data_IF_572966346733
#
_entry.id   IF_572966346733
#
_cell.length_a   1.000
_cell.length_b   1.000
_cell.length_c   1.000
_cell.angle_alpha   90.00
_cell.angle_beta   90.00
_cell.angle_gamma   90.00
#
_symmetry.space_group_name_H-M   'P 1'
#
loop_
_entity.id
_entity.type
_entity.pdbx_description
1 polymer ?
#
# COMPACT_ATOMS: atom_id res chain seq x y z
N UNK A 1 22.86 8.89 -5.96
CA UNK A 1 22.69 7.98 -7.26
C UNK A 1 22.27 6.73 -7.14
N UNK A 2 21.38 6.04 -7.44
CA UNK A 2 21.21 4.48 -7.99
C UNK A 2 22.15 4.02 -8.39
N UNK A 3 22.63 2.51 -8.39
CA UNK A 3 23.27 1.96 -9.17
C UNK A 3 22.74 1.49 -10.79
N UNK A 4 22.97 1.29 -11.78
CA UNK A 4 22.73 0.51 -12.73
C UNK A 4 22.31 -0.71 -12.58
N UNK A 5 20.69 -0.97 -13.47
CA UNK A 5 20.12 -1.81 -13.78
C UNK A 5 19.39 -2.63 -11.98
N UNK A 6 19.93 -2.01 -10.97
CA UNK A 6 18.59 -2.05 -9.95
C UNK A 6 17.46 -2.60 -9.85
N UNK A 7 17.32 -3.54 -9.05
CA UNK A 7 15.56 -4.31 -8.73
C UNK A 7 15.04 -3.18 -7.82
N UNK A 8 14.56 -2.22 -8.21
CA UNK A 8 13.26 -2.00 -7.24
C UNK A 8 12.12 -2.46 -7.13
N UNK A 9 11.74 -2.65 -5.33
CA UNK A 9 10.24 -3.69 -4.67
C UNK A 9 9.85 -2.34 -4.03
N UNK A 10 8.72 -1.94 -3.98
CA UNK A 10 7.96 -1.54 -3.54
C UNK A 10 6.45 -2.14 -2.34
N UNK A 11 6.24 -2.42 -1.47
CA UNK A 11 5.33 -3.07 -0.78
C UNK A 11 4.73 -2.59 0.03
N UNK A 12 5.35 -0.66 0.32
CA UNK A 12 4.93 0.26 1.29
C UNK A 12 3.84 1.12 1.35
N UNK A 13 3.87 1.80 0.68
CA UNK A 13 2.83 3.23 -0.11
C UNK A 13 3.56 3.22 -1.54
N UNK A 14 2.06 3.59 -2.27
CA UNK A 14 2.36 4.10 -4.01
C UNK A 14 3.14 5.55 -3.49
N UNK A 15 2.59 6.26 -3.20
CA UNK A 15 3.24 7.52 -2.84
C UNK A 15 4.84 8.19 -2.90
N UNK A 16 5.36 7.01 -2.43
CA UNK A 16 6.63 6.38 -2.25
C UNK A 16 7.86 7.00 -3.65
N UNK A 17 7.13 6.33 -4.73
CA UNK A 17 8.02 6.30 -5.84
C UNK A 17 6.98 7.09 -6.98
N UNK A 18 7.68 8.20 -7.50
CA UNK A 18 6.88 8.80 -8.68
C UNK A 18 7.11 8.09 -9.98
N UNK A 19 5.28 7.62 -10.22
CA UNK A 19 5.35 6.69 -11.54
C UNK A 19 6.06 6.97 -13.06
N UNK A 20 6.15 7.89 -12.97
CA UNK A 20 6.50 8.57 -14.11
C UNK A 20 8.15 8.01 -14.40
N UNK A 21 8.60 8.59 -13.25
CA UNK A 21 9.99 8.52 -13.11
C UNK A 21 11.12 6.72 -13.18
N UNK A 22 9.94 6.20 -12.57
CA UNK A 22 9.88 4.74 -12.10
C UNK A 22 9.57 4.07 -13.97
N UNK A 23 9.60 4.69 -14.79
CA UNK A 23 8.79 4.23 -16.26
C UNK A 23 9.82 4.45 -16.86
N UNK A 24 10.41 5.51 -16.66
CA UNK A 24 11.59 6.53 -17.05
C UNK A 24 12.82 5.43 -16.86
N UNK A 25 13.22 5.09 -15.64
CA UNK A 25 14.34 4.29 -15.42
C UNK A 25 14.33 2.99 -15.90
N UNK A 26 13.49 2.57 -16.29
CA UNK A 26 12.80 1.16 -16.35
C UNK A 26 13.39 1.26 -18.47
N UNK A 27 12.71 2.40 -18.94
CA UNK A 27 12.89 1.95 -20.10
C UNK A 27 14.49 2.83 -20.36
N UNK A 28 14.94 3.10 -19.75
CA UNK A 28 16.60 3.18 -20.12
C UNK A 28 17.41 2.43 -19.59
N UNK A 29 16.96 1.29 -18.46
CA UNK A 29 17.13 0.25 -18.67
C UNK A 29 18.61 0.67 -16.81
N UNK A 30 18.05 1.89 -16.63
CA UNK A 30 18.75 2.39 -15.08
C UNK A 30 17.91 1.54 -14.29
N UNK A 31 16.92 0.87 -14.20
CA UNK A 31 16.19 0.13 -13.16
C UNK A 31 16.00 -1.53 -14.20
N UNK A 32 16.61 -2.34 -13.97
CA UNK A 32 17.08 -3.55 -14.43
C UNK A 32 15.01 -4.50 -14.24
N UNK A 33 14.62 -4.24 -13.35
CA UNK A 33 13.60 -4.57 -13.18
C UNK A 33 12.60 -4.25 -11.74
N UNK A 34 11.39 -3.90 -11.66
CA UNK A 34 10.37 -3.58 -10.87
C UNK A 34 9.47 -4.28 -10.41
N UNK A 35 9.00 -4.43 -8.90
CA UNK A 35 7.89 -5.41 -8.46
C UNK A 35 7.43 -4.18 -7.57
N UNK A 36 5.96 -4.18 -7.65
CA UNK A 36 5.12 -3.12 -6.92
C UNK A 36 3.79 -3.62 -6.69
N UNK A 37 3.30 -3.99 -5.26
CA UNK A 37 2.19 -4.04 -4.49
C UNK A 37 1.06 -2.76 -4.58
N UNK A 38 1.95 -1.83 -4.84
CA UNK A 38 1.47 -0.40 -4.11
C UNK A 38 1.63 1.02 -5.49
N UNK A 39 0.84 1.25 -5.35
CA UNK A 39 0.82 2.52 -6.73
C UNK A 39 0.21 3.72 -6.57
N UNK A 40 0.42 4.75 -7.00
CA UNK A 40 0.43 6.52 -6.34
C UNK A 40 -1.19 6.65 -6.43
N UNK A 41 -2.20 5.97 -7.27
CA UNK A 41 -2.72 6.37 -7.74
C UNK A 41 -4.27 5.04 -8.03
N UNK A 42 -4.08 4.07 -6.93
CA UNK A 42 -4.57 3.20 -6.50
C UNK A 42 -6.65 3.19 -6.76
N UNK A 43 -6.83 3.92 -6.38
CA UNK A 43 -8.11 3.92 -5.71
C UNK A 43 -9.31 3.67 -6.73
N UNK A 44 -9.08 4.23 -7.80
CA UNK A 44 -9.58 4.04 -8.87
C UNK A 44 -9.81 2.30 -9.92
N UNK A 45 -8.69 2.26 -10.11
CA UNK A 45 -8.09 0.70 -10.36
C UNK A 45 -8.05 0.10 -10.43
N UNK A 46 -7.63 -0.76 -9.10
CA UNK A 46 -7.28 -2.02 -8.91
C UNK A 46 -8.36 -2.76 -7.81
N UNK A 47 -9.46 -2.06 -7.47
CA UNK A 47 -10.52 -2.83 -6.96
C UNK A 47 -11.92 -2.90 -7.53
N UNK A 48 -11.86 -3.10 -8.63
CA UNK A 48 -12.91 -3.13 -10.04
C UNK A 48 -12.21 -4.03 -11.30
N UNK A 49 -13.21 -4.72 -11.83
CA UNK A 49 -12.71 -5.50 -13.44
C UNK A 49 -12.89 -4.69 -14.12
N UNK A 50 -11.89 -3.73 -14.74
CA UNK A 50 -11.88 -2.85 -15.59
C UNK A 50 -10.87 -3.87 -16.88
N UNK A 51 -11.09 -5.07 -17.22
CA UNK A 51 -10.97 -5.68 -18.40
C UNK A 51 -11.14 -5.62 -19.56
N UNK A 52 -12.19 -4.87 -19.10
CA UNK A 52 -13.68 -4.59 -20.57
C UNK A 52 -13.38 -2.66 -20.44
N UNK A 53 -12.95 -1.90 -19.57
CA UNK A 53 -12.86 -0.30 -19.78
C UNK A 53 -11.23 0.02 -20.33
N UNK A 54 -11.50 1.19 -21.23
CA UNK A 54 -10.59 1.69 -21.28
C UNK A 54 -9.92 2.55 -19.97
N UNK A 55 -8.62 2.30 -19.99
CA UNK A 55 -7.96 2.23 -18.59
C UNK A 55 -7.37 3.84 -19.21
N UNK A 56 -7.38 5.27 -18.26
CA UNK A 56 -6.77 6.17 -18.46
C UNK A 56 -5.80 6.61 -17.83
N UNK A 57 -4.79 5.71 -17.56
CA UNK A 57 -3.33 5.61 -17.00
C UNK A 57 -2.63 4.76 -17.55
N UNK A 58 -1.83 5.87 -18.81
CA UNK A 58 -0.89 5.38 -19.83
C UNK A 58 0.45 4.63 -18.80
N UNK A 59 0.65 5.34 -17.58
CA UNK A 59 1.95 4.91 -16.85
C UNK A 59 1.67 3.56 -16.61
N UNK A 60 0.72 3.33 -16.02
CA UNK A 60 0.20 1.69 -15.42
C UNK A 60 0.46 1.00 -16.65
N UNK A 61 -0.58 1.13 -17.41
CA UNK A 61 -0.81 0.19 -18.74
C UNK A 61 0.73 0.14 -19.22
N UNK A 62 1.84 0.87 -19.36
CA UNK A 62 3.00 0.55 -20.05
C UNK A 62 4.36 -0.42 -18.87
N UNK A 63 4.05 0.46 -17.78
CA UNK A 63 4.61 -0.17 -16.90
C UNK A 63 3.86 -1.98 -16.57
N UNK A 64 2.79 -2.53 -16.24
CA UNK A 64 2.10 -3.68 -16.81
C UNK A 64 2.82 -4.70 -18.28
N UNK A 65 2.88 -3.81 -19.43
CA UNK A 65 3.19 -3.85 -20.57
C UNK A 65 4.52 -4.80 -20.41
N UNK A 66 5.53 -4.19 -19.27
CA UNK A 66 6.81 -4.46 -19.49
C UNK A 66 7.10 -6.04 -18.53
N UNK A 67 7.85 -6.93 -19.47
CA UNK A 67 8.28 -8.40 -18.62
C UNK A 67 8.67 -8.14 -17.47
N UNK A 68 9.58 -7.51 -17.34
CA UNK A 68 10.51 -7.07 -15.86
C UNK A 68 9.90 -5.72 -14.99
N UNK A 69 8.81 -5.53 -15.28
CA UNK A 69 7.63 -4.91 -14.13
C UNK A 69 6.63 -6.15 -13.63
N UNK A 70 6.08 -6.12 -12.33
CA UNK A 70 5.47 -6.84 -11.92
C UNK A 70 4.59 -6.22 -10.86
N UNK A 71 2.96 -5.42 -10.99
CA UNK A 71 2.79 -5.35 -10.36
C UNK A 71 1.32 -5.82 -9.96
N UNK A 72 1.51 -5.93 -8.75
CA UNK A 72 -0.13 -5.81 -8.08
C UNK A 72 -1.20 -5.37 -7.26
N UNK A 73 -2.34 -5.80 -6.71
CA UNK A 73 -3.42 -4.30 -6.33
C UNK A 73 -3.27 -4.30 -5.28
N UNK A 74 -2.47 -4.00 -4.11
CA UNK A 74 -2.52 -3.99 -2.67
C UNK A 74 -2.49 -5.48 -2.37
N UNK A 75 -2.25 -6.45 -2.69
CA UNK A 75 -2.56 -8.20 -2.28
C UNK A 75 -1.46 -8.57 -1.32
N UNK A 76 -0.33 -8.04 -0.97
CA UNK A 76 0.34 -8.53 0.02
C UNK A 76 0.06 -9.13 1.67
N UNK A 77 -0.73 -8.34 1.71
CA UNK A 77 -1.54 -8.65 2.93
C UNK A 77 -2.88 -9.96 3.27
N UNK A 78 -3.18 -10.20 1.84
CA UNK A 78 -4.18 -11.12 1.71
C UNK A 78 -3.50 -12.25 1.86
N UNK A 79 -3.45 -12.82 3.26
CA UNK A 79 -2.99 -13.94 4.07
C UNK A 79 -4.34 -14.66 4.88
N UNK A 80 -4.20 -16.04 4.87
CA UNK A 80 -4.88 -16.33 5.83
C UNK A 80 -4.99 -15.27 7.09
N UNK A 81 -3.38 -15.52 7.73
CA UNK A 81 -3.22 -15.10 9.11
C UNK A 81 -3.33 -13.78 9.32
N UNK A 82 -2.97 -12.78 7.85
CA UNK A 82 -2.93 -11.32 8.39
C UNK A 82 -4.75 -11.05 8.33
N UNK A 83 -5.59 -11.66 7.51
CA UNK A 83 -6.89 -11.68 7.71
C UNK A 83 -7.38 -12.01 8.73
N UNK A 84 -7.02 -13.06 9.23
CA UNK A 84 -7.61 -13.51 10.61
C UNK A 84 -7.03 -12.59 11.65
N UNK A 85 -5.41 -11.66 12.04
CA UNK A 85 -5.11 -11.01 12.89
C UNK A 85 -6.52 -9.35 12.79
N UNK A 86 -6.43 -9.51 11.24
CA UNK A 86 -7.56 -8.17 11.04
C UNK A 86 -8.64 -8.17 11.94
N UNK A 87 -9.35 -9.69 11.74
CA UNK A 87 -11.20 -9.74 12.29
C UNK A 87 -10.91 -9.82 13.50
N UNK A 88 -9.96 -10.68 13.95
CA UNK A 88 -10.05 -10.78 15.34
C UNK A 88 -9.72 -9.39 16.39
N UNK A 89 -8.48 -8.35 15.90
CA UNK A 89 -8.44 -7.56 16.44
C UNK A 89 -9.69 -6.18 16.30
N UNK A 90 -10.35 -5.90 14.71
CA UNK A 90 -11.08 -5.07 14.76
C UNK A 90 -13.01 -5.26 15.65
N UNK A 91 -12.41 -6.93 15.65
CA UNK A 91 -14.35 -7.17 16.64
C UNK A 91 -13.87 -6.75 18.34
N UNK A 92 -12.22 -7.07 18.74
CA UNK A 92 -12.36 -6.91 19.83
C UNK A 92 -12.37 -5.29 20.21
N UNK A 93 -11.53 -4.47 18.59
CA UNK A 93 -11.51 -2.92 19.28
C UNK A 93 -12.85 -2.78 18.99
N UNK A 94 -14.09 -3.20 18.54
CA UNK A 94 -15.72 -2.81 18.81
C UNK A 94 -15.87 -3.08 20.14
N UNK A 95 -15.61 -4.35 20.88
CA UNK A 95 -16.22 -4.81 21.85
C UNK A 95 -15.58 -4.01 22.97
N UNK A 96 -14.54 -4.00 22.71
CA UNK A 96 -13.71 -2.79 24.11
C UNK A 96 -14.38 -1.63 23.96
N UNK A 97 -14.82 -0.62 22.32
CA UNK A 97 -15.79 0.29 22.59
C UNK A 97 -17.06 0.20 23.25
N UNK A 98 -18.02 -0.61 22.65
CA UNK A 98 -19.09 -0.70 23.30
C UNK A 98 -18.81 -0.95 25.03
N UNK A 99 -17.99 -1.35 25.57
CA UNK A 99 -17.75 -1.39 27.06
C UNK A 99 -17.31 -0.40 27.78
N UNK A 100 -17.08 1.15 26.92
CA UNK A 100 -16.27 1.90 27.29
C UNK A 100 -14.84 1.23 28.04
N UNK A 101 -14.37 0.55 27.25
CA UNK A 101 -12.61 0.03 27.81
C UNK A 101 -12.03 0.71 26.84
N UNK A 102 -10.97 0.97 27.22
CA UNK A 102 -9.72 1.66 26.30
C UNK A 102 -9.46 0.64 25.27
N UNK A 103 -9.10 1.14 24.07
CA UNK A 103 -8.82 0.70 22.63
C UNK A 103 -7.63 0.37 22.62
N UNK A 104 -6.95 -0.35 22.58
CA UNK A 104 -5.25 -0.86 22.51
C UNK A 104 -4.94 -0.02 20.91
N UNK A 105 -5.69 -0.62 20.33
CA UNK A 105 -5.30 -0.32 18.88
C UNK A 105 -5.66 1.51 18.57
N UNK A 106 -6.09 1.98 19.28
CA UNK A 106 -6.80 3.49 19.22
C UNK A 106 -5.61 4.09 18.60
N UNK A 107 -6.09 5.07 17.23
CA UNK A 107 -5.33 5.96 16.63
C UNK A 107 -5.75 7.39 16.49
N UNK A 108 -5.39 8.02 17.34
CA UNK A 108 -5.58 9.67 17.97
C UNK A 108 -5.08 10.83 16.65
N UNK A 109 -6.71 10.74 16.15
CA UNK A 109 -6.91 11.49 14.73
C UNK A 109 -7.34 13.49 16.06
N UNK A 110 -6.25 14.29 15.60
CA UNK A 110 -6.31 15.36 16.16
C UNK A 110 -6.93 15.60 17.69
N UNK A 111 -6.70 14.99 18.83
CA UNK A 111 -7.44 14.62 20.25
C UNK A 111 -6.24 15.88 20.98
N UNK A 112 -6.80 16.32 21.93
CA UNK A 112 -5.90 17.29 22.70
C UNK A 112 -5.67 16.31 24.36
N UNK A 113 -5.86 15.47 24.49
CA UNK A 113 -5.37 14.58 25.04
C UNK A 113 -5.49 13.06 24.92
N UNK A 114 -4.29 12.21 24.83
CA UNK A 114 -3.45 10.92 24.31
C UNK A 114 -4.01 9.90 26.15
N UNK A 115 -5.12 9.18 25.40
CA UNK A 115 -5.16 8.10 26.65
C UNK A 115 -4.20 7.06 26.83
N UNK A 116 -3.42 7.02 26.28
CA UNK A 116 -2.29 5.86 26.02
C UNK A 116 -1.30 6.16 27.10
N UNK A 117 -1.38 5.19 28.34
CA UNK A 117 -0.01 5.20 29.42
C UNK A 117 0.91 6.30 28.74
N UNK A 118 1.48 6.84 29.83
CA UNK A 118 3.15 7.49 29.45
C UNK A 118 4.41 6.56 28.90
N UNK A 119 4.67 6.89 28.15
CA UNK A 119 5.68 6.25 27.56
C UNK A 119 5.45 5.38 26.12
N UNK A 120 4.28 5.25 25.54
CA UNK A 120 3.67 4.68 24.38
C UNK A 120 3.45 6.04 23.39
N UNK A 121 3.67 6.16 21.73
CA UNK A 121 3.14 6.42 21.13
C UNK A 121 2.28 6.76 20.19
N UNK A 122 1.82 7.76 20.44
CA UNK A 122 0.36 8.20 19.80
C UNK A 122 0.33 8.10 18.22
N UNK A 123 -0.16 7.05 17.63
CA UNK A 123 -0.06 7.44 16.05
C UNK A 123 -1.19 6.69 15.90
#
# INVERSE_FOLDING_TARGET
>A
MMKDQVVLINTSRGALVDSQALLEGVRSKKIGAAALDVYEEEGELFYEDKSTTILDDDTLMLLIAMPNVLVTSHQAFLTREALGNIARTTLSSIASYVKGEVMEHEICYQCDTCHKVTGQRCF
#
